data_IF_206192123574
#
_entry.id   IF_206192123574
#
_cell.length_a   1.000
_cell.length_b   1.000
_cell.length_c   1.000
_cell.angle_alpha   90.00
_cell.angle_beta   90.00
_cell.angle_gamma   90.00
#
_symmetry.space_group_name_H-M   'P 1'
#
loop_
_entity.id
_entity.type
_entity.pdbx_description
1 polymer ?
#
# COMPACT_ATOMS: atom_id res chain seq x y z
N UNK A 1 7.61 -5.32 9.51
CA UNK A 1 7.87 -4.17 8.39
C UNK A 1 8.45 -5.06 6.86
N UNK A 2 7.91 -4.45 5.77
CA UNK A 2 8.37 -5.06 4.25
C UNK A 2 7.82 -3.69 3.62
N UNK A 3 9.12 -4.11 2.10
CA UNK A 3 9.50 -3.06 0.99
C UNK A 3 8.02 -2.64 0.41
N UNK A 4 7.66 -1.12 0.98
CA UNK A 4 6.31 -0.94 -0.12
C UNK A 4 6.56 -1.58 -1.58
N UNK A 5 7.14 -1.29 -1.93
CA UNK A 5 7.14 -1.71 -3.80
C UNK A 5 6.91 -3.45 -3.77
N UNK A 6 6.94 -4.01 -3.31
CA UNK A 6 6.62 -5.46 -3.32
C UNK A 6 5.79 -5.84 -3.27
N UNK A 7 5.08 -5.02 -1.63
CA UNK A 7 3.36 -5.47 -1.69
C UNK A 7 2.79 -4.38 -2.29
N UNK A 8 3.01 -3.51 -2.81
CA UNK A 8 2.31 -2.84 -4.06
C UNK A 8 2.48 -3.70 -5.40
N UNK A 9 3.82 -4.23 -5.90
CA UNK A 9 3.41 -5.35 -6.98
C UNK A 9 2.92 -6.57 -6.58
N UNK A 10 2.76 -7.14 -5.79
CA UNK A 10 2.01 -8.37 -5.11
C UNK A 10 0.50 -7.83 -5.18
N UNK A 11 0.01 -6.76 -4.20
CA UNK A 11 -1.57 -6.29 -4.35
C UNK A 11 -2.32 -5.95 -5.77
N UNK A 12 -1.11 -5.35 -6.46
CA UNK A 12 -1.22 -5.15 -8.10
C UNK A 12 -1.62 -6.72 -8.92
N UNK A 13 -0.76 -7.28 -8.86
CA UNK A 13 -1.61 -8.67 -9.49
C UNK A 13 -2.58 -9.43 -8.88
N UNK A 14 -3.45 -8.54 -7.79
CA UNK A 14 -4.60 -8.95 -7.03
C UNK A 14 -5.54 -8.03 -8.07
N UNK A 15 -5.28 -7.07 -8.59
CA UNK A 15 -6.55 -5.97 -8.79
C UNK A 15 -6.50 -5.09 -7.89
N UNK A 16 -5.60 -5.05 -6.71
CA UNK A 16 -5.77 -3.75 -5.72
C UNK A 16 -4.58 -2.76 -5.77
N UNK A 17 -4.69 -1.39 -6.17
CA UNK A 17 -4.08 -0.56 -6.39
C UNK A 17 -4.12 0.28 -4.86
N UNK A 18 -3.14 -0.59 -4.20
CA UNK A 18 -2.87 -0.26 -2.54
C UNK A 18 -2.51 1.55 -2.42
N UNK A 19 -1.52 1.66 -3.28
CA UNK A 19 -0.76 2.97 -3.50
C UNK A 19 0.21 3.75 -3.99
N UNK A 20 1.09 4.66 -3.55
CA UNK A 20 2.35 4.65 -4.32
C UNK A 20 3.47 4.36 -3.00
N UNK A 21 4.57 3.28 -3.34
CA UNK A 21 5.99 3.34 -2.44
C UNK A 21 6.65 4.37 -2.41
N UNK A 22 7.08 4.84 -1.34
CA UNK A 22 7.38 6.51 -0.74
C UNK A 22 8.85 6.42 -1.58
N UNK A 23 9.41 5.43 -1.71
CA UNK A 23 10.45 5.35 -2.28
C UNK A 23 11.02 5.95 -3.41
N UNK A 24 9.75 6.10 -3.78
CA UNK A 24 9.59 6.35 -5.60
C UNK A 24 9.62 7.99 -5.45
N UNK A 25 8.97 8.13 -4.58
CA UNK A 25 9.00 10.15 -4.35
C UNK A 25 10.45 10.60 -3.75
N UNK A 26 11.17 9.96 -2.62
CA UNK A 26 11.82 10.35 -1.87
C UNK A 26 12.94 8.90 -1.66
N UNK A 27 13.80 8.54 -2.74
CA UNK A 27 14.46 7.61 -2.51
C UNK A 27 15.09 7.44 -1.54
N UNK A 28 16.13 8.45 -1.07
CA UNK A 28 17.44 8.53 -0.23
C UNK A 28 16.54 8.56 0.98
N UNK A 29 15.65 8.96 1.44
CA UNK A 29 14.99 9.14 2.54
C UNK A 29 14.84 8.19 4.03
N UNK A 30 14.77 6.81 3.43
CA UNK A 30 14.87 5.51 3.94
C UNK A 30 13.60 5.17 4.86
N UNK A 31 12.60 5.66 3.89
CA UNK A 31 11.31 5.14 3.87
C UNK A 31 10.62 4.47 2.75
N UNK A 32 11.39 2.97 2.98
CA UNK A 32 11.12 1.99 1.56
C UNK A 32 10.43 0.78 2.25
N UNK A 33 9.80 1.44 3.85
CA UNK A 33 8.66 0.39 4.16
C UNK A 33 7.70 0.92 4.12
N UNK A 34 7.90 2.63 3.42
CA UNK A 34 6.28 3.67 3.68
C UNK A 34 5.69 3.52 2.27
N UNK A 35 4.44 3.70 2.81
CA UNK A 35 2.92 3.27 1.59
C UNK A 35 2.53 4.60 1.81
N UNK A 36 2.26 5.68 0.70
CA UNK A 36 1.85 6.38 0.26
C UNK A 36 0.08 6.46 -0.28
N UNK A 37 -0.80 6.71 0.47
CA UNK A 37 -2.01 6.02 0.40
C UNK A 37 -2.64 7.16 0.05
N UNK A 38 -3.60 7.97 -0.86
CA UNK A 38 -4.68 8.33 -0.98
C UNK A 38 -6.28 8.46 -0.69
N UNK A 39 -6.65 9.07 0.65
CA UNK A 39 -7.82 8.81 1.42
C UNK A 39 -8.87 10.47 0.81
N UNK A 40 -10.11 10.14 0.22
CA UNK A 40 -10.59 11.36 -0.01
C UNK A 40 -11.87 11.35 1.08
N UNK A 41 -12.94 12.65 0.79
CA UNK A 41 -14.10 12.89 1.25
C UNK A 41 -15.11 11.71 0.57
N UNK A 42 -14.64 10.96 -0.56
CA UNK A 42 -15.59 10.35 -1.28
C UNK A 42 -14.76 8.50 -0.92
N UNK A 43 -13.88 8.56 -0.25
CA UNK A 43 -13.38 7.40 0.30
C UNK A 43 -14.44 6.51 1.27
N UNK A 44 -15.03 5.55 1.14
CA UNK A 44 -15.78 4.93 2.09
C UNK A 44 -15.28 4.00 3.08
N UNK A 45 -15.74 3.99 3.92
CA UNK A 45 -15.04 3.18 5.37
C UNK A 45 -15.19 1.73 4.88
N UNK A 46 -15.92 1.09 4.02
CA UNK A 46 -16.11 0.05 3.08
C UNK A 46 -14.52 -0.17 2.53
N UNK A 47 -14.30 0.78 1.06
CA UNK A 47 -12.69 0.93 0.88
C UNK A 47 -11.59 0.93 1.91
N UNK A 48 -11.76 1.05 3.12
CA UNK A 48 -10.85 1.27 3.75
C UNK A 48 -10.36 -0.18 4.80
N UNK A 49 -12.03 -0.38 4.77
CA UNK A 49 -11.27 -2.17 5.43
C UNK A 49 -10.73 -3.16 4.52
N UNK A 50 -11.37 -2.83 3.06
CA UNK A 50 -10.49 -4.14 2.11
C UNK A 50 -9.77 -3.61 1.96
N UNK A 51 -8.94 -2.54 1.59
CA UNK A 51 -7.75 -2.41 1.62
C UNK A 51 -6.91 -2.87 2.82
N UNK A 52 -7.42 -2.72 3.96
CA UNK A 52 -6.84 -2.95 5.16
C UNK A 52 -6.49 -4.56 5.68
N UNK A 53 -7.41 -5.47 4.91
CA UNK A 53 -7.96 -6.53 4.90
C UNK A 53 -6.68 -7.20 3.94
N UNK A 54 -6.63 -6.76 2.64
CA UNK A 54 -5.48 -6.94 1.50
C UNK A 54 -3.99 -7.13 1.96
N UNK A 55 -3.98 -5.80 2.61
CA UNK A 55 -2.37 -5.85 2.73
C UNK A 55 -2.35 -6.74 4.25
N UNK A 56 -3.29 -7.11 5.13
CA UNK A 56 -2.76 -8.14 6.28
C UNK A 56 -2.50 -9.65 5.38
N UNK A 57 -3.52 -9.66 4.58
CA UNK A 57 -2.99 -11.07 4.06
C UNK A 57 -1.77 -10.84 3.01
N UNK A 58 -1.60 -9.77 2.76
CA UNK A 58 0.28 -9.67 2.18
C UNK A 58 1.48 -9.48 3.21
N UNK A 59 1.01 -8.84 3.88
CA UNK A 59 2.18 -8.50 5.21
C UNK A 59 2.30 -10.07 6.24
N UNK A 60 1.18 -11.04 6.27
CA UNK A 60 1.68 -12.02 6.80
C UNK A 60 2.05 -13.02 6.30
N UNK A 61 1.91 -13.11 5.21
CA UNK A 61 3.21 -14.01 4.65
C UNK A 61 4.56 -13.88 4.67
#
# INVERSE_FOLDING_TARGET
PKNAAEVVDTLASHHILAGVPYSRLAPDAGMDDVLLVAATETTLDTDITLLAKALGKVLAA
#
